data_IF_825741320348
#
_entry.id   IF_825741320348
#
_cell.length_a   1.000
_cell.length_b   1.000
_cell.length_c   1.000
_cell.angle_alpha   90.00
_cell.angle_beta   90.00
_cell.angle_gamma   90.00
#
_symmetry.space_group_name_H-M   'P 1'
#
loop_
_entity.id
_entity.type
_entity.pdbx_description
1 polymer ?
#
# COMPACT_ATOMS: atom_id res chain seq x y z
N UNK A 1 20.20 38.17 14.35
CA UNK A 1 20.25 38.85 12.95
C UNK A 1 20.29 37.45 12.02
N UNK A 2 22.24 37.06 12.44
CA UNK A 2 22.71 36.15 11.01
C UNK A 2 22.22 34.04 11.72
N UNK A 3 21.96 33.79 12.96
CA UNK A 3 21.63 32.89 13.45
C UNK A 3 20.27 32.62 13.06
N UNK A 4 19.34 33.56 13.62
CA UNK A 4 17.88 33.56 13.27
C UNK A 4 17.34 33.52 12.14
N UNK A 5 18.10 33.76 10.74
CA UNK A 5 18.16 33.85 9.14
C UNK A 5 18.75 32.03 8.88
N UNK A 6 19.68 31.46 9.68
CA UNK A 6 19.96 30.21 9.25
C UNK A 6 19.22 29.27 9.87
N UNK A 7 18.68 29.61 11.19
CA UNK A 7 17.84 28.67 11.43
C UNK A 7 15.84 28.50 11.10
N UNK A 8 15.66 30.06 9.86
CA UNK A 8 14.57 29.80 9.57
C UNK A 8 14.68 28.98 7.92
N UNK A 9 16.19 29.09 7.59
CA UNK A 9 16.13 28.86 6.47
C UNK A 9 16.47 26.74 6.73
N UNK A 10 16.87 26.43 7.69
CA UNK A 10 16.43 25.24 8.07
C UNK A 10 15.54 24.50 8.23
N UNK A 11 14.43 24.91 8.58
CA UNK A 11 12.76 24.59 8.94
C UNK A 11 12.16 24.88 7.46
N UNK A 12 12.43 25.95 7.24
CA UNK A 12 12.33 25.70 5.17
C UNK A 12 12.86 24.75 4.33
N UNK A 13 13.76 24.31 4.60
CA UNK A 13 14.41 22.85 3.91
C UNK A 13 13.66 21.55 4.01
N UNK A 14 13.55 21.60 5.56
CA UNK A 14 12.62 20.13 6.15
C UNK A 14 10.99 20.39 5.50
N UNK A 15 10.37 21.21 5.43
CA UNK A 15 9.22 21.28 5.33
C UNK A 15 9.19 21.22 3.50
N UNK A 16 10.23 21.76 2.45
CA UNK A 16 10.42 21.34 1.37
C UNK A 16 10.50 20.11 0.81
N UNK A 17 11.75 19.37 1.88
CA UNK A 17 11.76 17.77 2.05
C UNK A 17 10.69 16.81 2.14
N UNK A 18 9.92 17.61 2.97
CA UNK A 18 8.24 17.06 3.51
C UNK A 18 7.21 16.98 1.97
N UNK A 19 7.34 17.96 1.72
CA UNK A 19 6.58 18.08 0.65
C UNK A 19 6.89 17.46 -0.71
N UNK A 20 8.52 17.10 -0.91
CA UNK A 20 8.67 16.81 -2.04
C UNK A 20 8.76 14.93 -1.69
N UNK A 21 8.50 14.39 -0.59
CA UNK A 21 8.51 13.12 -0.13
C UNK A 21 6.76 12.96 -0.48
N UNK A 22 6.00 13.63 0.27
CA UNK A 22 4.41 13.59 -0.39
C UNK A 22 4.20 13.50 -1.76
N UNK A 23 4.94 14.61 -2.51
CA UNK A 23 4.46 14.59 -3.45
C UNK A 23 4.56 12.93 -4.75
N UNK A 24 5.75 12.32 -4.54
CA UNK A 24 6.45 11.05 -4.53
C UNK A 24 5.73 9.70 -4.01
N UNK A 25 5.28 10.22 -3.19
CA UNK A 25 3.81 9.57 -2.54
C UNK A 25 2.99 9.17 -3.13
N UNK A 26 2.42 10.32 -3.93
CA UNK A 26 1.10 10.50 -4.57
C UNK A 26 1.54 9.87 -6.08
N UNK A 27 2.51 10.10 -6.64
CA UNK A 27 3.21 9.40 -7.95
C UNK A 27 3.00 7.36 -7.87
N UNK A 28 3.82 7.17 -6.52
CA UNK A 28 3.23 5.87 -5.72
C UNK A 28 2.40 5.17 -6.02
N UNK A 29 1.29 6.57 -5.56
CA UNK A 29 -0.13 5.94 -5.19
C UNK A 29 -0.94 5.66 -6.90
N UNK A 30 -0.64 6.68 -7.57
CA UNK A 30 -1.20 6.61 -8.85
C UNK A 30 -0.48 5.65 -10.03
N UNK A 31 0.68 5.45 -9.51
CA UNK A 31 1.36 4.07 -10.31
C UNK A 31 0.81 2.30 -9.72
N UNK A 32 0.55 2.46 -8.76
CA UNK A 32 -0.29 1.64 -8.27
C UNK A 32 -1.31 1.12 -8.55
N UNK A 33 -2.24 2.25 -8.67
CA UNK A 33 -3.70 2.11 -9.18
C UNK A 33 -3.86 2.24 -10.81
N UNK A 34 -2.80 2.44 -11.24
CA UNK A 34 -2.28 1.84 -12.65
C UNK A 34 -2.00 0.54 -13.27
N UNK A 35 -1.28 -0.15 -11.81
CA UNK A 35 -1.12 -1.61 -12.05
C UNK A 35 -2.41 -2.27 -12.63
N UNK A 36 -2.21 -3.23 -13.77
CA UNK A 36 -3.33 -4.31 -14.17
C UNK A 36 -3.53 -5.21 -13.46
N UNK A 37 -2.31 -5.68 -12.61
CA UNK A 37 -2.14 -7.06 -12.05
C UNK A 37 -1.15 -6.54 -10.48
N UNK A 38 -1.57 -7.14 -9.37
CA UNK A 38 -0.93 -7.14 -8.19
C UNK A 38 0.46 -7.61 -8.62
N UNK A 39 1.26 -8.34 -9.29
CA UNK A 39 2.53 -8.82 -8.78
C UNK A 39 3.23 -7.68 -8.94
N UNK A 40 3.40 -6.92 -9.59
CA UNK A 40 4.09 -4.97 -9.89
C UNK A 40 3.73 -4.38 -8.64
N UNK A 41 3.06 -4.90 -7.98
CA UNK A 41 2.69 -3.98 -6.47
C UNK A 41 4.05 -4.20 -5.59
N UNK A 42 4.92 -4.70 -5.44
CA UNK A 42 5.94 -5.41 -4.54
C UNK A 42 6.85 -4.57 -4.46
N UNK A 43 7.59 -3.99 -5.68
CA UNK A 43 8.32 -2.67 -5.68
C UNK A 43 7.91 -1.55 -5.28
N UNK A 44 7.15 -1.28 -5.88
CA UNK A 44 6.24 -0.26 -5.19
C UNK A 44 5.83 -0.11 -3.91
N UNK A 45 5.67 -1.32 -3.17
CA UNK A 45 5.37 -0.69 -1.72
C UNK A 45 6.86 -1.04 -0.73
N UNK A 46 7.65 -1.67 -1.10
CA UNK A 46 9.22 -1.36 -1.10
C UNK A 46 9.62 0.18 -1.07
N UNK A 47 9.08 0.65 -1.91
CA UNK A 47 9.81 2.09 -2.70
C UNK A 47 8.24 3.30 -1.88
N UNK A 48 7.47 2.66 -1.06
CA UNK A 48 6.44 3.14 0.07
C UNK A 48 6.83 3.55 1.32
N UNK A 49 7.12 2.38 1.62
CA UNK A 49 8.25 1.91 2.88
C UNK A 49 9.42 2.75 2.83
N UNK A 50 10.11 2.97 2.25
CA UNK A 50 11.41 3.69 2.13
C UNK A 50 11.04 5.29 2.36
N UNK A 51 10.17 5.70 1.43
CA UNK A 51 9.19 7.23 1.77
C UNK A 51 8.95 7.70 2.93
N UNK A 52 7.98 6.23 3.81
CA UNK A 52 7.54 6.27 4.89
C UNK A 52 8.57 6.74 5.99
N UNK A 53 9.64 6.00 5.93
CA UNK A 53 10.47 5.85 6.76
C UNK A 53 11.39 7.67 7.09
N UNK A 54 11.62 7.89 5.64
CA UNK A 54 12.21 9.22 5.74
C UNK A 54 11.14 10.05 5.73
N UNK A 55 9.63 9.94 5.56
CA UNK A 55 9.01 11.15 6.34
C UNK A 55 8.73 11.09 7.78
N UNK A 56 8.75 9.98 8.72
CA UNK A 56 8.76 10.15 9.87
C UNK A 56 9.80 10.66 10.39
N UNK A 57 11.08 10.28 9.92
CA UNK A 57 12.70 10.92 9.69
C UNK A 57 12.45 12.80 10.00
N UNK A 58 11.42 13.19 8.94
CA UNK A 58 11.41 15.07 8.42
C UNK A 58 10.46 15.10 9.85
N UNK A 59 9.30 14.33 10.11
CA UNK A 59 8.46 15.00 10.67
C UNK A 59 8.96 14.97 12.26
N UNK A 60 10.23 13.74 12.72
CA UNK A 60 10.64 14.04 14.02
C UNK A 60 11.64 15.43 13.70
N UNK A 61 12.38 15.63 12.99
CA UNK A 61 13.46 16.76 12.90
C UNK A 61 12.22 18.17 13.03
N UNK A 62 11.39 18.05 12.29
CA UNK A 62 10.16 18.82 12.34
C UNK A 62 9.89 19.59 13.88
N UNK A 63 9.54 18.19 14.19
CA UNK A 63 9.15 18.29 15.63
C UNK A 63 9.97 19.07 17.00
N UNK A 64 11.23 18.26 16.45
CA UNK A 64 12.44 19.09 17.44
C UNK A 64 12.89 20.66 16.99
N UNK A 65 12.72 20.96 16.03
CA UNK A 65 12.56 22.07 15.31
C UNK A 65 11.93 23.12 15.60
N UNK A 66 10.27 22.79 15.89
CA UNK A 66 9.25 23.73 16.66
C UNK A 66 9.44 23.86 18.04
N UNK A 67 9.92 23.07 19.12
CA UNK A 67 10.22 22.75 19.88
C UNK A 67 11.15 23.38 20.31
N UNK A 68 12.11 23.97 19.33
CA UNK A 68 13.54 24.58 19.85
C UNK A 68 13.19 26.15 19.14
N UNK A 69 12.42 26.43 18.08
CA UNK A 69 12.23 27.38 17.87
C UNK A 69 10.55 27.55 17.16
N UNK A 70 10.07 28.28 17.83
CA UNK A 70 8.36 28.23 18.01
C UNK A 70 7.97 29.27 16.93
N UNK A 71 8.46 29.73 16.28
CA UNK A 71 8.17 30.44 14.91
C UNK A 71 6.85 29.83 13.75
N UNK A 72 6.25 30.86 13.85
CA UNK A 72 4.91 30.94 12.79
C UNK A 72 5.74 30.28 11.29
N UNK A 73 5.83 29.05 11.22
CA UNK A 73 5.57 28.01 9.90
C UNK A 73 4.70 27.87 9.13
N UNK A 74 3.57 27.96 9.97
CA UNK A 74 2.34 28.12 9.96
C UNK A 74 1.85 28.86 8.23
N UNK A 75 3.07 30.14 7.98
CA UNK A 75 2.51 30.58 6.42
C UNK A 75 3.07 29.96 5.64
N UNK A 76 3.97 29.38 5.58
CA UNK A 76 4.54 28.48 4.46
C UNK A 76 4.10 27.33 3.96
N UNK A 77 3.39 26.62 4.92
CA UNK A 77 3.27 25.52 4.77
C UNK A 77 1.28 25.83 4.31
N UNK A 78 1.52 26.10 2.82
CA UNK A 78 -0.04 26.24 2.15
C UNK A 78 -0.95 25.37 2.67
N UNK A 79 -1.76 25.37 3.77
CA UNK A 79 -2.45 23.92 4.79
C UNK A 79 -3.24 23.11 3.80
N UNK A 80 -3.97 24.25 2.97
CA UNK A 80 -5.09 23.37 2.19
C UNK A 80 -4.48 22.65 1.01
N UNK A 81 -3.30 22.86 0.44
CA UNK A 81 -2.84 22.62 -0.69
C UNK A 81 -2.09 20.76 -0.37
N UNK A 82 -1.36 21.07 1.19
CA UNK A 82 -0.90 19.52 1.89
C UNK A 82 -1.91 18.94 2.15
N UNK A 83 -3.06 19.71 2.99
CA UNK A 83 -4.46 18.66 3.31
C UNK A 83 -5.01 17.46 2.02
N UNK A 84 -5.41 18.85 0.88
CA UNK A 84 -5.56 18.00 -0.14
C UNK A 84 -5.01 17.00 -0.80
N UNK A 85 -3.47 16.93 -0.50
CA UNK A 85 -2.50 15.77 -1.39
C UNK A 85 -2.73 14.76 -0.51
N UNK A 86 -2.60 14.60 1.06
CA UNK A 86 -3.15 13.63 1.81
C UNK A 86 -4.57 13.12 1.61
N UNK A 87 -5.17 13.73 1.56
CA UNK A 87 -6.44 13.27 1.36
C UNK A 87 -6.65 12.18 -0.14
N UNK A 88 -5.58 13.21 -1.25
CA UNK A 88 -5.74 11.95 -2.28
C UNK A 88 -4.92 11.18 -2.32
N UNK A 89 -3.66 11.06 -1.52
CA UNK A 89 -3.23 9.56 -0.96
C UNK A 89 -4.17 8.94 -0.47
N UNK A 90 -4.79 8.96 0.65
CA UNK A 90 -5.75 8.17 1.56
C UNK A 90 -6.44 8.08 0.54
N UNK A 91 -7.23 8.34 -0.39
CA UNK A 91 -8.59 7.95 -0.79
C UNK A 91 -7.80 6.89 -2.02
N UNK A 92 -6.58 6.87 -2.43
CA UNK A 92 -5.90 6.50 -3.54
C UNK A 92 -5.54 4.54 -2.58
N UNK A 93 -4.82 5.01 -1.56
CA UNK A 93 -4.50 3.79 -0.43
C UNK A 93 -5.89 3.12 -0.14
N UNK A 94 -6.86 3.71 -0.13
CA UNK A 94 -8.14 2.78 0.11
C UNK A 94 -8.84 2.39 -0.91
N UNK A 95 -8.62 2.75 -1.95
CA UNK A 95 -9.18 2.23 -3.41
C UNK A 95 -7.88 1.08 -3.79
N UNK A 96 -7.17 1.05 -3.22
CA UNK A 96 -6.20 -0.13 -3.86
C UNK A 96 -6.50 -1.21 -2.42
N UNK A 97 -6.27 -1.19 -1.38
CA UNK A 97 -6.74 -1.90 -0.49
C UNK A 97 -7.94 -2.56 -0.68
N UNK A 98 -8.93 -1.76 -1.13
CA UNK A 98 -10.07 -2.32 -1.52
C UNK A 98 -9.89 -3.18 -3.06
N UNK A 99 -9.05 -2.90 -3.30
CA UNK A 99 -8.52 -4.32 -5.21
C UNK A 99 -8.18 -5.09 -4.70
N UNK A 100 -6.96 -5.35 -3.75
CA UNK A 100 -6.20 -6.13 -2.60
C UNK A 100 -7.44 -6.87 -2.62
N UNK A 101 -8.38 -6.49 -1.45
CA UNK A 101 -9.40 -7.51 -0.77
C UNK A 101 -9.88 -7.91 -2.08
N UNK A 102 -11.03 -7.82 -2.58
CA UNK A 102 -11.55 -7.85 -3.90
C UNK A 102 -10.52 -8.87 -4.23
N UNK A 103 -9.75 -9.24 -4.94
CA UNK A 103 -8.67 -10.06 -5.25
C UNK A 103 -8.70 -11.16 -4.46
N UNK A 104 -7.99 -11.30 -3.05
CA UNK A 104 -8.40 -12.04 -1.91
C UNK A 104 -9.38 -12.95 -2.68
N UNK A 105 -10.76 -12.44 -2.15
CA UNK A 105 -11.78 -13.08 -2.37
C UNK A 105 -12.24 -13.67 -3.29
N UNK A 106 -11.89 -13.34 -4.68
CA UNK A 106 -11.23 -13.86 -5.61
C UNK A 106 -10.59 -15.21 -5.84
N UNK A 107 -9.51 -15.17 -5.06
CA UNK A 107 -8.67 -16.33 -5.07
C UNK A 107 -9.15 -17.44 -3.76
N UNK A 108 -9.57 -17.12 -2.85
CA UNK A 108 -10.29 -17.90 -1.75
C UNK A 108 -11.74 -18.59 -2.85
N UNK A 109 -12.60 -17.48 -3.01
CA UNK A 109 -13.28 -18.69 -3.50
C UNK A 109 -13.12 -19.53 -5.32
N UNK A 110 -12.17 -19.47 -5.52
CA UNK A 110 -11.39 -20.17 -6.83
C UNK A 110 -10.40 -21.70 -5.91
N UNK A 111 -10.21 -21.09 -4.86
CA UNK A 111 -9.80 -22.44 -3.96
C UNK A 111 -10.44 -22.92 -3.28
N UNK A 112 -11.59 -22.79 -2.77
CA UNK A 112 -12.62 -23.03 -1.93
C UNK A 112 -13.34 -24.45 -3.56
N UNK A 113 -13.53 -23.53 -4.42
CA UNK A 113 -14.05 -24.04 -5.86
C UNK A 113 -13.31 -25.46 -6.39
N UNK A 114 -12.07 -25.03 -6.44
CA UNK A 114 -11.12 -26.29 -6.91
C UNK A 114 -10.99 -27.45 -5.54
N UNK A 115 -10.56 -26.81 -4.77
CA UNK A 115 -10.77 -27.72 -3.43
C UNK A 115 -12.13 -29.03 -3.51
N UNK A 116 -13.59 -28.07 -3.96
CA UNK A 116 -14.62 -28.70 -3.66
C UNK A 116 -14.57 -29.97 -5.16
N UNK A 117 -14.34 -29.38 -6.28
CA UNK A 117 -13.96 -30.59 -7.66
C UNK A 117 -12.72 -31.27 -7.23
N UNK A 118 -11.88 -31.37 -6.53
CA UNK A 118 -10.77 -32.49 -5.77
C UNK A 118 -11.60 -33.81 -5.66
N UNK A 119 -12.61 -33.07 -4.36
CA UNK A 119 -13.50 -34.30 -3.33
C UNK A 119 -14.30 -34.77 -3.72
N UNK A 120 -14.76 -33.81 -4.97
CA UNK A 120 -15.78 -34.63 -5.92
C UNK A 120 -15.70 -35.83 -6.59
N UNK A 121 -13.79 -35.29 -7.31
CA UNK A 121 -12.82 -36.45 -8.08
C UNK A 121 -12.87 -37.67 -7.54
N UNK A 122 -12.53 -37.45 -6.33
CA UNK A 122 -12.32 -38.61 -5.11
C UNK A 122 -13.12 -39.75 -4.84
N UNK A 123 -14.11 -38.75 -4.75
CA UNK A 123 -15.21 -40.16 -4.79
C UNK A 123 -15.84 -40.75 -5.58
N UNK A 124 -15.95 -40.23 -6.76
CA UNK A 124 -15.93 -40.91 -8.40
C UNK A 124 -14.74 -42.60 -8.50
N UNK A 125 -13.93 -42.60 -8.01
CA UNK A 125 -13.11 -43.93 -8.12
C UNK A 125 -13.95 -45.17 -7.03
N UNK A 126 -15.22 -45.19 -6.81
CA UNK A 126 -15.92 -46.13 -6.42
C UNK A 126 -16.64 -46.53 -7.77
N UNK A 127 -16.12 -47.56 -8.78
CA UNK A 127 -16.16 -48.26 -9.98
C UNK A 127 -16.90 -49.55 -9.16
N UNK A 128 -17.59 -50.23 -9.04
CA UNK A 128 -18.05 -51.61 -8.67
C UNK A 128 -17.65 -52.69 -9.46
N UNK A 129 -16.44 -53.05 -8.95
CA UNK A 129 -15.92 -54.10 -9.55
C UNK A 129 -17.01 -55.37 -10.34
N UNK A 130 -16.49 -55.44 -11.61
CA UNK A 130 -17.71 -56.80 -12.67
C UNK A 130 -17.81 -57.62 -12.12
N UNK A 131 -18.78 -58.28 -11.51
CA UNK A 131 -19.25 -59.79 -10.64
C UNK A 131 -18.54 -60.38 -11.80
N UNK A 132 -17.09 -61.53 -11.20
CA UNK A 132 -16.96 -62.53 -12.21
C UNK A 132 -17.96 -63.36 -12.12
N UNK A 133 -18.99 -63.63 -13.24
CA UNK A 133 -19.91 -65.05 -13.58
C UNK A 133 -18.51 -66.45 -13.59
N UNK A 134 -19.05 -67.30 -12.39
CA UNK A 134 -18.27 -68.55 -12.70
C UNK A 134 -19.02 -69.28 -13.57
N UNK A 135 -18.63 -69.47 -14.56
CA UNK A 135 -18.92 -70.70 -15.61
C UNK A 135 -18.24 -71.83 -14.58
N UNK A 136 -19.38 -72.67 -14.80
CA UNK A 136 -19.52 -73.95 -14.62
C UNK A 136 -19.14 -74.61 -15.43
N UNK A 137 -17.88 -75.71 -15.44
CA UNK A 137 -18.12 -76.87 -16.08
C UNK A 137 -18.21 -78.53 -15.56
#
# INVERSE_FOLDING_TARGET
>A
MANERLQHSDGMLLLQKKRALLRRWDVLAQQQLALSHLDGALPLLEEKEDCLEELQRVDLLLDNWDQSFPTELDEILEPQGLQRLLEKISRAEQEFARRVAQERNVTITEIKTLLQQLSYGAVKSNRPQPRRRKTIF
#
